data_IF_709686659407
#
_entry.id   IF_709686659407
#
_cell.length_a   1.000
_cell.length_b   1.000
_cell.length_c   1.000
_cell.angle_alpha   90.00
_cell.angle_beta   90.00
_cell.angle_gamma   90.00
#
_symmetry.space_group_name_H-M   'P 1'
#
loop_
_entity.id
_entity.type
_entity.pdbx_description
1 polymer ?
#
# COMPACT_ATOMS: atom_id res chain seq x y z
N UNK A 1 -13.45 -9.13 18.30
CA UNK A 1 -13.00 -9.03 19.48
C UNK A 1 -11.39 -9.08 18.57
N UNK A 2 -11.20 -8.01 18.28
CA UNK A 2 -9.64 -7.76 17.72
C UNK A 2 -8.44 -8.38 19.07
N UNK A 3 -7.80 -9.07 19.08
CA UNK A 3 -6.70 -9.31 20.38
C UNK A 3 -6.24 -8.04 20.97
N UNK A 4 -6.07 -8.18 21.95
CA UNK A 4 -4.97 -6.42 22.26
C UNK A 4 -4.09 -7.42 22.84
N UNK A 5 -2.77 -7.12 21.59
CA UNK A 5 -1.55 -7.47 21.75
C UNK A 5 -1.01 -7.69 20.52
N UNK A 6 -1.34 -7.41 19.21
CA UNK A 6 -0.83 -7.53 18.04
C UNK A 6 -0.15 -6.91 17.06
N UNK A 7 -0.78 -5.53 17.27
CA UNK A 7 -0.05 -4.10 17.02
C UNK A 7 1.55 -3.91 17.63
N UNK A 8 2.73 -3.56 16.77
CA UNK A 8 3.35 -3.36 17.47
C UNK A 8 3.71 -1.67 18.14
N UNK A 9 3.82 -1.57 19.21
CA UNK A 9 3.98 -0.05 19.76
C UNK A 9 3.89 0.96 19.39
N UNK A 10 4.91 1.18 18.05
CA UNK A 10 4.62 1.97 17.11
C UNK A 10 3.82 2.20 16.27
N UNK A 11 2.92 1.21 16.37
CA UNK A 11 1.73 0.99 15.04
C UNK A 11 0.42 1.25 15.91
N UNK A 12 0.36 1.26 17.08
CA UNK A 12 -0.37 1.41 18.20
C UNK A 12 -0.53 3.28 18.24
N UNK A 13 1.14 3.67 17.96
CA UNK A 13 1.34 5.32 18.05
C UNK A 13 0.53 5.71 16.96
N UNK A 14 0.54 5.45 15.66
CA UNK A 14 0.46 5.65 14.53
C UNK A 14 -1.49 5.84 14.39
N UNK A 15 -2.07 5.15 15.01
CA UNK A 15 -3.42 4.96 14.96
C UNK A 15 -3.48 6.06 15.73
N UNK A 16 -2.91 6.42 17.03
CA UNK A 16 -3.32 7.02 18.43
C UNK A 16 -3.27 8.64 17.67
N UNK A 17 -2.09 8.91 16.97
CA UNK A 17 -2.03 9.81 15.99
C UNK A 17 -2.92 10.72 14.73
N UNK A 18 -3.67 9.28 14.03
CA UNK A 18 -4.32 9.44 13.47
C UNK A 18 -5.83 9.88 13.83
N UNK A 19 -6.24 9.33 15.15
CA UNK A 19 -6.42 9.74 16.13
C UNK A 19 -7.09 11.10 16.81
N UNK A 20 -5.67 11.76 17.05
CA UNK A 20 -5.71 12.84 17.56
C UNK A 20 -6.04 13.79 16.38
N UNK A 21 -5.07 13.86 15.18
CA UNK A 21 -5.85 14.48 14.38
C UNK A 21 -7.17 14.83 13.82
N UNK A 22 -7.74 13.50 13.83
CA UNK A 22 -8.98 13.97 13.39
C UNK A 22 -10.22 14.95 14.63
N UNK A 23 -9.22 14.33 16.26
CA UNK A 23 -9.93 15.20 17.18
C UNK A 23 -9.66 16.54 17.11
N UNK A 24 -8.47 17.06 16.27
CA UNK A 24 -7.74 18.16 16.31
C UNK A 24 -8.95 18.93 15.09
N UNK A 25 -9.33 18.17 14.38
CA UNK A 25 -10.14 18.86 13.49
C UNK A 25 -11.51 19.19 13.44
N UNK A 26 -11.96 18.66 15.35
CA UNK A 26 -13.04 18.72 15.83
C UNK A 26 -14.61 17.62 14.63
N UNK A 27 -13.79 16.73 14.44
CA UNK A 27 -14.42 16.00 13.06
C UNK A 27 -14.60 14.69 13.80
N UNK A 28 -15.87 14.14 13.61
CA UNK A 28 -16.01 12.57 14.56
C UNK A 28 -14.98 11.22 13.92
N UNK A 29 -14.48 10.33 15.02
CA UNK A 29 -14.00 9.77 14.66
C UNK A 29 -14.39 8.68 13.69
N UNK A 30 -15.03 8.48 12.93
CA UNK A 30 -15.25 6.97 12.11
C UNK A 30 -14.07 6.04 11.64
N UNK A 31 -14.37 5.04 11.29
CA UNK A 31 -13.34 3.98 10.71
C UNK A 31 -12.75 4.43 9.38
N UNK A 32 -13.44 4.85 8.56
CA UNK A 32 -13.25 5.82 6.95
C UNK A 32 -12.39 7.21 7.19
N UNK A 33 -12.50 7.63 8.19
CA UNK A 33 -11.75 8.93 8.58
C UNK A 33 -10.06 8.36 9.22
N UNK A 34 -10.16 7.38 10.22
CA UNK A 34 -8.63 6.67 10.46
C UNK A 34 -8.40 6.40 9.51
N UNK A 35 -8.90 5.46 8.10
CA UNK A 35 -8.36 4.81 7.32
C UNK A 35 -7.45 5.77 6.42
N UNK A 36 -8.53 7.28 6.18
CA UNK A 36 -8.02 8.05 5.61
C UNK A 36 -6.35 8.98 5.76
N UNK A 37 -6.53 9.13 7.59
CA UNK A 37 -5.37 9.40 8.08
C UNK A 37 -4.18 8.34 7.97
N UNK A 38 -4.23 7.31 7.59
CA UNK A 38 -3.21 6.28 7.71
C UNK A 38 -1.95 6.55 6.57
N UNK A 39 -1.03 6.58 6.80
CA UNK A 39 -0.17 6.18 5.76
C UNK A 39 0.30 4.93 5.17
N UNK A 40 0.42 5.16 3.47
CA UNK A 40 0.94 3.73 3.04
C UNK A 40 1.77 3.04 3.93
N UNK A 41 2.89 3.58 4.58
CA UNK A 41 3.94 2.52 5.30
C UNK A 41 3.35 2.38 6.55
N UNK A 42 1.85 2.52 7.21
CA UNK A 42 0.92 1.71 7.79
C UNK A 42 0.44 0.49 7.17
N UNK A 43 0.09 1.09 6.52
CA UNK A 43 -0.30 -0.58 5.33
C UNK A 43 0.41 -1.54 4.74
N UNK A 44 1.75 -1.05 4.30
CA UNK A 44 2.31 -1.95 4.11
C UNK A 44 3.01 -2.87 5.48
N UNK A 45 2.95 -2.25 6.40
CA UNK A 45 3.94 -3.08 7.21
C UNK A 45 2.94 -4.23 8.08
N UNK A 46 1.43 -3.70 8.00
CA UNK A 46 0.22 -4.66 8.38
C UNK A 46 0.87 -6.24 7.61
N UNK A 47 0.95 -5.96 6.49
CA UNK A 47 1.18 -7.06 5.57
C UNK A 47 2.31 -8.00 5.70
N UNK A 48 3.32 -7.49 6.86
CA UNK A 48 4.71 -8.48 7.34
C UNK A 48 4.28 -9.47 7.78
N UNK A 49 5.03 -10.51 7.61
CA UNK A 49 5.20 -12.10 8.15
C UNK A 49 4.97 -12.50 9.46
N UNK A 50 5.18 -11.41 10.11
CA UNK A 50 4.64 -11.44 11.79
C UNK A 50 3.07 -11.37 11.86
N UNK A 51 2.20 -11.01 11.13
CA UNK A 51 0.98 -10.71 10.98
C UNK A 51 -0.30 -11.64 10.26
N UNK A 52 0.90 -12.88 9.73
CA UNK A 52 0.54 -14.00 9.04
C UNK A 52 -0.52 -14.53 9.49
N UNK A 53 -0.50 -14.79 11.17
CA UNK A 53 -1.55 -15.60 11.79
C UNK A 53 -2.85 -14.07 12.19
N UNK A 54 -2.25 -13.31 12.52
CA UNK A 54 -3.20 -12.34 13.59
C UNK A 54 -3.64 -11.75 12.56
N UNK A 55 -3.37 -10.93 11.40
CA UNK A 55 -4.16 -10.47 10.62
C UNK A 55 -4.30 -10.67 9.41
N UNK A 56 -3.31 -11.24 8.72
CA UNK A 56 -3.75 -11.77 7.20
C UNK A 56 -4.79 -12.62 6.73
N UNK A 57 -4.12 -13.95 7.53
CA UNK A 57 -5.45 -15.13 7.83
C UNK A 57 -7.08 -14.28 8.01
N UNK A 58 -7.38 -14.09 9.44
CA UNK A 58 -8.80 -13.98 9.78
C UNK A 58 -9.34 -12.28 8.82
N UNK A 59 -8.87 -11.53 8.48
CA UNK A 59 -9.15 -10.48 7.92
C UNK A 59 -8.24 -9.55 6.90
N UNK A 60 -6.96 -9.74 6.55
CA UNK A 60 -6.46 -8.73 5.55
C UNK A 60 -6.51 -9.46 3.95
N UNK A 61 -6.47 -10.91 3.99
CA UNK A 61 -6.98 -11.63 3.04
C UNK A 61 -7.80 -10.89 2.17
N UNK A 62 -8.81 -11.05 2.82
CA UNK A 62 -10.35 -9.87 2.19
C UNK A 62 -10.42 -8.66 1.10
N UNK A 63 -9.27 -8.17 2.03
CA UNK A 63 -9.33 -6.55 0.88
C UNK A 63 -8.54 -7.20 -0.47
N UNK A 64 -8.16 -8.11 -0.72
CA UNK A 64 -7.48 -8.33 -1.94
C UNK A 64 -8.35 -9.95 -2.70
N UNK A 65 -9.53 -9.63 -2.87
CA UNK A 65 -10.27 -10.44 -3.53
C UNK A 65 -10.32 -11.07 -4.60
N UNK A 66 -9.40 -10.68 -5.50
CA UNK A 66 -9.17 -11.28 -6.89
C UNK A 66 -7.17 -11.36 -7.06
N UNK A 67 -7.27 -11.59 -5.50
CA UNK A 67 -5.72 -12.73 -5.86
C UNK A 67 -5.63 -13.97 -5.45
N UNK A 68 -4.91 -14.77 -6.40
CA UNK A 68 -4.82 -16.46 -6.35
C UNK A 68 -4.02 -16.82 -6.43
N UNK A 69 -3.33 -17.51 -6.33
CA UNK A 69 -3.49 -18.32 -4.41
C UNK A 69 -3.50 -17.01 -3.50
N UNK A 70 -4.40 -16.64 -2.34
CA UNK A 70 -4.07 -15.51 -1.96
C UNK A 70 -3.04 -15.79 -0.73
N UNK A 71 -1.97 -15.44 -1.63
CA UNK A 71 -0.22 -15.47 -0.85
C UNK A 71 -0.18 -14.23 -0.19
N UNK A 72 -0.06 -13.82 1.10
CA UNK A 72 0.40 -12.70 1.88
C UNK A 72 1.40 -11.82 1.10
N UNK A 73 2.64 -12.80 1.14
CA UNK A 73 4.04 -12.98 0.40
C UNK A 73 4.29 -12.11 -0.88
N UNK A 74 3.03 -12.56 -1.88
CA UNK A 74 3.02 -12.01 -3.05
C UNK A 74 2.22 -10.57 -3.23
N UNK A 75 1.83 -9.87 -2.37
CA UNK A 75 1.01 -8.83 -1.86
C UNK A 75 2.20 -7.99 -1.25
N UNK A 76 2.83 -8.03 -0.27
CA UNK A 76 3.86 -7.64 1.01
C UNK A 76 5.35 -7.70 0.05
N UNK A 77 5.86 -8.70 -1.00
CA UNK A 77 7.40 -8.04 -1.43
C UNK A 77 6.60 -6.70 -2.34
N UNK A 78 5.76 -6.47 -3.44
CA UNK A 78 5.07 -5.93 -4.17
C UNK A 78 4.83 -4.33 -3.44
N UNK A 79 3.99 -4.51 -2.76
CA UNK A 79 3.84 -3.52 -1.80
C UNK A 79 4.79 -2.55 -0.90
N UNK A 80 6.00 -3.49 -0.69
CA UNK A 80 7.28 -2.82 -0.40
C UNK A 80 7.85 -2.24 -1.08
N UNK A 81 8.27 -2.65 -2.16
CA UNK A 81 8.57 -2.49 -3.70
C UNK A 81 7.92 -0.93 -3.33
N UNK A 82 6.97 -1.18 -4.34
CA UNK A 82 5.78 0.77 -4.18
C UNK A 82 6.61 1.50 -3.21
N UNK A 83 6.27 0.97 -1.91
CA UNK A 83 6.75 2.25 -0.95
C UNK A 83 8.01 2.79 -0.88
N UNK A 84 8.91 2.07 -1.08
CA UNK A 84 10.49 2.10 -1.66
C UNK A 84 10.64 3.43 -2.76
N UNK A 85 9.56 3.09 -4.25
CA UNK A 85 9.68 4.06 -5.10
C UNK A 85 9.14 5.06 -4.73
N UNK A 86 7.70 5.11 -3.74
CA UNK A 86 7.07 6.42 -3.52
C UNK A 86 7.23 7.08 -2.63
N UNK A 87 8.29 6.71 -1.74
CA UNK A 87 9.38 7.60 -0.82
C UNK A 87 10.22 8.60 -1.44
N UNK A 88 11.09 7.46 -2.26
CA UNK A 88 11.80 8.73 -3.40
C UNK A 88 11.45 9.47 -3.74
N UNK A 89 10.30 9.45 -4.87
CA UNK A 89 9.33 10.41 -4.97
C UNK A 89 9.18 11.69 -4.11
N UNK A 90 8.61 11.18 -3.03
CA UNK A 90 7.95 12.00 -2.45
C UNK A 90 9.48 12.81 -1.59
N UNK A 91 10.90 12.07 -1.44
CA UNK A 91 12.11 13.20 -1.14
C UNK A 91 12.62 13.63 -2.16
N UNK A 92 12.30 13.66 -3.81
CA UNK A 92 12.60 13.95 -4.90
C UNK A 92 13.71 13.64 -4.80
N UNK A 93 13.84 12.48 -4.91
CA UNK A 93 15.55 11.34 -4.90
C UNK A 93 15.44 10.64 -6.22
N UNK A 94 16.58 10.80 -6.94
CA UNK A 94 16.30 10.01 -8.59
C UNK A 94 15.85 8.85 -8.34
N UNK A 95 14.86 8.40 -9.46
CA UNK A 95 14.47 7.30 -9.68
C UNK A 95 14.68 6.55 -11.18
N UNK A 96 15.30 7.82 -11.51
CA UNK A 96 15.50 6.94 -13.20
C UNK A 96 16.24 5.77 -13.57
N UNK A 97 17.50 5.53 -12.59
CA UNK A 97 18.27 4.18 -12.16
C UNK A 97 17.49 2.74 -11.99
N UNK A 98 15.95 3.36 -11.95
CA UNK A 98 14.92 1.90 -11.30
C UNK A 98 14.60 1.39 -12.44
N UNK A 99 13.98 0.00 -12.48
CA UNK A 99 13.47 -0.84 -13.41
C UNK A 99 12.14 -0.01 -13.59
N UNK A 100 12.00 0.98 -13.88
CA UNK A 100 10.11 1.47 -13.56
C UNK A 100 9.24 0.65 -14.19
N UNK A 101 9.56 0.06 -15.15
CA UNK A 101 8.44 -0.69 -15.55
C UNK A 101 7.98 -2.00 -15.09
N UNK A 102 9.16 -2.52 -14.35
CA UNK A 102 8.92 -3.65 -12.85
C UNK A 102 7.71 -2.97 -11.98
N UNK A 103 8.39 -1.59 -11.80
CA UNK A 103 7.70 -0.73 -10.33
C UNK A 103 5.90 -0.66 -10.80
N UNK A 104 5.79 -1.00 -12.35
CA UNK A 104 4.70 -0.05 -12.74
C UNK A 104 3.73 -1.49 -12.61
N UNK A 105 4.39 -2.70 -13.15
CA UNK A 105 4.17 -4.23 -13.38
C UNK A 105 3.48 -4.23 -12.11
N UNK A 106 4.51 -4.17 -10.31
CA UNK A 106 3.61 -4.44 -9.28
C UNK A 106 2.82 -3.35 -8.34
N UNK A 107 2.79 -2.41 -9.55
CA UNK A 107 1.30 -1.54 -9.18
C UNK A 107 0.32 -2.07 -9.78
N UNK A 108 0.18 -2.32 -10.87
CA UNK A 108 -1.15 -2.88 -11.26
C UNK A 108 -1.11 -3.80 -11.20
N UNK A 109 -0.12 -5.13 -10.28
CA UNK A 109 -0.47 -6.13 -9.69
C UNK A 109 -1.24 -5.90 -8.67
N UNK A 110 -0.94 -5.57 -7.74
CA UNK A 110 -1.35 -5.20 -6.00
C UNK A 110 -2.99 -4.35 -6.32
N UNK A 111 -2.75 -3.44 -7.79
CA UNK A 111 -4.14 -2.80 -7.38
C UNK A 111 -5.59 -4.11 -8.09
N UNK A 112 -4.77 -5.05 -9.44
CA UNK A 112 -5.66 -5.59 -10.00
C UNK A 112 -6.38 -6.57 -8.33
N UNK A 113 -5.22 -6.94 -7.74
CA UNK A 113 -5.61 -7.87 -6.89
C UNK A 113 -7.00 -7.62 -5.94
N UNK A 114 -6.96 -6.03 -5.49
CA UNK A 114 -8.07 -5.03 -5.19
C UNK A 114 -9.00 -5.14 -5.37
N UNK A 115 -9.30 -4.73 -7.21
CA UNK A 115 -9.91 -4.31 -7.84
C UNK A 115 -9.97 -4.15 -9.21
N UNK A 116 -9.92 -5.39 -10.49
CA UNK A 116 -9.88 -5.30 -11.33
C UNK A 116 -10.26 -4.19 -12.61
N UNK A 117 -11.24 -3.26 -12.28
CA UNK A 117 -11.54 -1.95 -12.63
C UNK A 117 -10.28 -0.89 -12.41
N UNK A 118 -9.91 -0.67 -11.09
CA UNK A 118 -9.33 0.18 -10.70
C UNK A 118 -8.02 0.22 -11.60
N UNK A 119 -7.34 -0.99 -11.47
CA UNK A 119 -6.23 -0.94 -12.12
C UNK A 119 -6.20 -1.21 -13.93
N UNK A 120 -7.08 -1.51 -14.42
CA UNK A 120 -7.52 -1.22 -16.03
C UNK A 120 -7.57 0.36 -15.80
N UNK A 121 -8.18 1.09 -14.91
CA UNK A 121 -8.14 2.59 -14.93
C UNK A 121 -6.90 3.05 -14.95
N UNK A 122 -6.19 2.72 -14.04
CA UNK A 122 -4.44 3.21 -13.49
C UNK A 122 -3.34 3.00 -15.16
N UNK A 123 -4.16 1.68 -15.88
CA UNK A 123 -3.54 1.03 -16.99
C UNK A 123 -3.75 2.17 -18.08
N UNK A 124 -5.02 2.28 -18.50
CA UNK A 124 -4.93 3.08 -19.80
C UNK A 124 -5.16 4.80 -19.47
N UNK A 125 -4.62 5.40 -18.36
CA UNK A 125 -4.52 6.49 -18.05
C UNK A 125 -3.28 6.96 -17.42
N UNK A 126 -2.64 5.55 -17.22
CA UNK A 126 -0.92 6.26 -17.20
C UNK A 126 0.01 6.61 -17.87
N UNK A 127 0.76 7.77 -18.28
CA UNK A 127 2.13 8.04 -19.23
C UNK A 127 2.87 7.28 -18.86
N UNK A 128 3.49 6.81 -17.77
CA UNK A 128 4.78 5.84 -17.80
C UNK A 128 5.15 4.80 -18.69
N UNK A 129 4.35 4.51 -19.34
CA UNK A 129 4.46 3.10 -20.64
C UNK A 129 5.17 4.36 -22.08
N UNK A 130 4.43 5.83 -22.05
CA UNK A 130 4.61 6.23 -22.70
C UNK A 130 6.14 6.58 -22.72
N UNK A 131 5.92 7.41 -21.72
CA UNK A 131 7.56 8.03 -21.03
C UNK A 131 8.81 7.27 -21.09
N UNK A 132 8.48 5.91 -20.97
CA UNK A 132 9.85 5.03 -20.65
C UNK A 132 9.92 4.42 -21.99
N UNK A 133 8.86 4.57 -23.12
CA UNK A 133 9.40 4.44 -24.56
C UNK A 133 10.56 5.73 -25.03
N UNK A 134 9.91 6.51 -24.77
CA UNK A 134 10.62 7.69 -25.40
C UNK A 134 12.01 8.08 -24.81
N UNK A 135 12.76 7.12 -23.91
CA UNK A 135 13.35 7.15 -22.80
C UNK A 135 14.46 7.12 -23.78
N UNK A 136 15.56 8.06 -24.71
CA UNK A 136 16.97 7.80 -25.66
C UNK A 136 17.46 6.34 -24.52
N UNK A 137 17.99 5.55 -25.46
CA UNK A 137 18.95 4.18 -25.51
C UNK A 137 19.86 4.75 -24.80
N UNK A 138 20.60 4.53 -23.67
CA UNK A 138 21.76 4.21 -22.45
C UNK A 138 22.77 4.46 -24.01
#
# INVERSE_FOLDING_TARGET
>A
MIPRGELEPRRHADLQEARRRIKQMRRPCTPDRIVSELSLGFWRYLLSARYEQSLWTPALRHAFPYLRPQRRRDIADRVQRLHLVRNRLAHHEPVHGRDLAHDQADLLFVTRAICPVASSWIDTTSTLRQALRRRPGG
#
